data_IF_286891059021
#
_entry.id   IF_286891059021
#
_cell.length_a   1.000
_cell.length_b   1.000
_cell.length_c   1.000
_cell.angle_alpha   90.00
_cell.angle_beta   90.00
_cell.angle_gamma   90.00
#
_symmetry.space_group_name_H-M   'P 1'
#
loop_
_entity.id
_entity.type
_entity.pdbx_description
1 polymer ?
#
# COMPACT_ATOMS: atom_id res chain seq x y z
N UNK A 1 -2.08 8.65 -2.94
CA UNK A 1 -2.74 8.59 -1.73
C UNK A 1 -2.60 9.86 -0.98
N UNK A 2 -3.03 10.71 -0.28
CA UNK A 2 -1.86 11.96 0.24
C UNK A 2 -2.31 11.82 2.10
N UNK A 3 -2.40 10.70 2.66
CA UNK A 3 -3.11 10.70 4.06
C UNK A 3 -2.68 9.13 4.63
N UNK A 4 -2.83 7.97 3.83
CA UNK A 4 -2.71 6.99 4.15
C UNK A 4 -1.65 6.37 4.01
N UNK A 5 -0.43 6.21 4.99
CA UNK A 5 0.84 5.48 5.06
C UNK A 5 1.02 4.18 4.15
N UNK A 6 1.88 4.42 3.22
CA UNK A 6 2.08 3.16 2.07
C UNK A 6 1.61 1.73 2.88
N UNK A 7 2.55 1.38 3.49
CA UNK A 7 2.23 0.04 4.51
C UNK A 7 1.07 -0.62 4.69
N UNK A 8 -0.04 0.32 5.19
CA UNK A 8 -1.53 0.07 5.50
C UNK A 8 -2.01 -0.07 3.74
N UNK A 9 -1.59 1.12 2.97
CA UNK A 9 -2.28 0.58 1.56
C UNK A 9 -1.89 -0.86 0.83
N UNK A 10 -0.30 -1.06 1.31
CA UNK A 10 -0.45 -2.32 0.27
C UNK A 10 -0.81 -3.73 0.87
N UNK A 11 -1.05 -3.44 2.52
CA UNK A 11 -1.68 -4.69 3.59
C UNK A 11 -3.05 -4.97 3.08
N UNK A 12 -3.73 -3.76 2.99
CA UNK A 12 -5.33 -3.83 2.22
C UNK A 12 -5.39 -4.38 1.00
N UNK A 13 -4.67 -3.61 -0.17
CA UNK A 13 -4.89 -4.21 -1.36
C UNK A 13 -4.24 -6.03 -1.93
N UNK A 14 -3.17 -6.15 -0.96
CA UNK A 14 -2.53 -7.61 -0.98
C UNK A 14 -4.01 -8.25 -0.56
N UNK A 15 -4.58 -8.21 0.66
CA UNK A 15 -5.38 -8.66 1.36
C UNK A 15 -7.08 -9.16 0.12
N UNK A 16 -7.28 -7.85 -0.44
CA UNK A 16 -7.91 -7.42 -1.07
C UNK A 16 -7.84 -8.56 -3.06
N UNK A 17 -6.81 -8.47 -3.09
CA UNK A 17 -6.13 -9.25 -3.82
C UNK A 17 -6.04 -10.93 -3.87
N UNK A 18 -5.70 -11.65 -2.41
CA UNK A 18 -5.49 -12.69 -2.66
C UNK A 18 -7.28 -12.93 -2.19
N UNK A 19 -8.49 -12.32 -1.87
CA UNK A 19 -9.67 -12.58 -1.37
C UNK A 19 -10.50 -12.49 -2.75
N UNK A 20 -10.25 -11.62 -3.60
CA UNK A 20 -10.53 -11.59 -5.07
C UNK A 20 -10.13 -12.57 -6.01
N UNK A 21 -9.05 -13.49 -5.98
CA UNK A 21 -8.59 -14.11 -6.77
C UNK A 21 -7.72 -13.63 -7.81
N UNK A 22 -7.32 -12.57 -7.43
CA UNK A 22 -6.05 -12.08 -8.49
C UNK A 22 -6.95 -10.82 -9.15
N UNK A 23 -7.72 -10.33 -8.67
CA UNK A 23 -9.06 -9.13 -9.53
C UNK A 23 -8.87 -7.83 -8.64
N UNK A 24 -7.84 -7.72 -7.66
CA UNK A 24 -7.65 -6.26 -7.20
C UNK A 24 -7.58 -5.26 -8.26
N UNK A 25 -7.99 -4.09 -7.88
CA UNK A 25 -7.53 -3.00 -8.73
C UNK A 25 -7.09 -2.16 -7.71
N UNK A 26 -5.86 -0.94 -8.10
CA UNK A 26 -5.77 0.79 -7.47
C UNK A 26 -5.55 1.35 -8.12
N UNK A 27 -6.33 2.45 -7.96
CA UNK A 27 -6.96 3.70 -8.88
C UNK A 27 -6.25 4.76 -7.73
N UNK A 28 -4.60 5.31 -7.51
CA UNK A 28 -4.60 6.34 -7.19
C UNK A 28 -5.07 7.89 -7.09
N UNK A 29 -5.61 8.12 -5.87
CA UNK A 29 -6.08 9.56 -5.83
C UNK A 29 -5.06 10.10 -4.98
N UNK A 30 -5.23 11.82 -5.29
CA UNK A 30 -4.29 12.75 -4.19
C UNK A 30 -5.39 13.78 -3.58
N UNK A 31 -5.41 14.47 -2.72
CA UNK A 31 -6.28 15.35 -2.27
C UNK A 31 -5.39 16.81 -2.00
N UNK A 32 -5.79 17.93 -2.68
CA UNK A 32 -4.77 19.00 -1.76
C UNK A 32 -6.17 20.30 -1.34
N UNK A 33 -7.22 19.73 -0.67
CA UNK A 33 -8.02 20.03 -0.10
C UNK A 33 -7.32 20.87 1.78
N UNK A 34 -7.89 21.76 1.76
CA UNK A 34 -7.52 22.24 3.35
C UNK A 34 -8.05 21.82 4.17
N UNK A 35 -9.61 21.32 3.94
CA UNK A 35 -10.65 20.92 4.57
C UNK A 35 -10.12 19.56 4.80
N UNK A 36 -9.70 18.82 3.67
CA UNK A 36 -9.62 17.02 4.11
C UNK A 36 -7.93 17.18 4.77
N UNK A 37 -7.07 17.85 4.11
CA UNK A 37 -5.82 17.63 5.43
C UNK A 37 -6.21 18.11 6.54
N UNK A 38 -6.84 19.20 7.26
CA UNK A 38 -7.45 19.72 8.45
C UNK A 38 -7.92 17.73 9.38
N UNK A 39 -8.45 17.26 8.07
CA UNK A 39 -8.81 16.08 9.03
C UNK A 39 -8.34 14.66 9.78
N UNK A 40 -7.01 14.58 9.12
CA UNK A 40 -5.90 13.70 9.48
C UNK A 40 -5.03 14.39 9.98
N UNK A 41 -5.00 15.91 10.32
CA UNK A 41 -4.15 16.24 11.64
C UNK A 41 -2.76 16.50 11.52
N UNK A 42 -1.92 16.44 10.33
CA UNK A 42 -0.77 15.98 9.88
C UNK A 42 -0.06 16.93 8.82
N UNK A 43 -0.83 17.60 8.16
CA UNK A 43 -0.30 18.34 6.74
C UNK A 43 -0.55 19.73 6.37
N UNK A 44 -0.42 20.66 6.39
CA UNK A 44 -1.05 21.32 5.25
C UNK A 44 -1.72 21.04 3.87
N UNK A 45 -2.74 21.69 3.02
CA UNK A 45 -2.81 21.39 1.87
C UNK A 45 -1.51 21.59 0.83
N UNK A 46 -1.08 20.61 0.17
CA UNK A 46 -0.11 20.85 -1.02
C UNK A 46 -0.29 21.04 -1.87
N UNK A 47 1.27 21.52 -3.10
CA UNK A 47 0.12 21.25 -4.52
C UNK A 47 -0.12 19.91 -4.85
N UNK A 48 -1.06 20.41 -6.04
CA UNK A 48 -1.52 19.37 -7.00
C UNK A 48 -0.08 18.27 -6.89
N UNK A 49 0.89 19.15 -7.78
CA UNK A 49 2.53 18.32 -8.07
C UNK A 49 3.01 17.79 -6.84
N UNK A 50 3.26 18.07 -5.91
CA UNK A 50 3.70 17.35 -4.92
C UNK A 50 2.91 16.35 -4.84
N UNK A 51 1.46 17.08 -4.13
CA UNK A 51 0.66 15.32 -3.83
C UNK A 51 0.87 14.22 -4.75
N UNK A 52 1.28 14.63 -6.31
CA UNK A 52 1.10 13.72 -7.18
C UNK A 52 2.67 12.89 -7.06
N UNK A 53 3.57 13.97 -6.63
CA UNK A 53 4.63 13.35 -6.65
C UNK A 53 4.94 12.61 -5.03
N UNK A 54 4.25 12.59 -4.18
CA UNK A 54 3.96 11.71 -2.96
C UNK A 54 3.52 10.47 -3.32
N UNK A 55 2.26 10.78 -3.94
CA UNK A 55 1.68 9.29 -4.78
C UNK A 55 2.76 8.50 -5.36
N UNK A 56 3.24 8.89 -6.36
CA UNK A 56 4.25 8.41 -6.81
C UNK A 56 5.31 7.30 -6.09
N UNK A 57 5.97 7.93 -4.39
CA UNK A 57 6.70 7.48 -3.46
C UNK A 57 5.83 6.56 -3.30
N UNK A 58 5.03 6.75 -2.86
CA UNK A 58 3.69 5.33 -1.73
C UNK A 58 3.51 4.45 -2.61
N UNK A 59 3.08 4.58 -4.29
CA UNK A 59 3.38 3.41 -5.08
C UNK A 59 4.24 3.02 -5.09
N UNK A 60 5.53 3.25 -5.52
CA UNK A 60 6.98 2.47 -5.24
C UNK A 60 6.92 1.67 -3.88
N UNK A 61 7.07 2.36 -2.64
CA UNK A 61 6.73 1.64 -1.48
C UNK A 61 5.96 0.38 -1.52
N UNK A 62 4.62 0.81 -1.92
CA UNK A 62 3.49 -0.72 -1.94
C UNK A 62 4.07 -1.38 -3.40
N UNK A 63 4.86 -1.43 -4.10
CA UNK A 63 5.57 -2.46 -4.55
C UNK A 63 6.51 -3.18 -4.48
N UNK A 64 7.54 -2.04 -3.54
CA UNK A 64 8.50 -3.07 -3.47
C UNK A 64 7.92 -3.86 -1.89
N UNK A 65 6.61 -3.37 -1.13
CA UNK A 65 6.22 -4.38 -0.19
C UNK A 65 5.78 -5.47 -1.15
N UNK A 66 5.25 -5.20 -1.74
CA UNK A 66 4.40 -6.32 -2.59
C UNK A 66 5.31 -7.83 -2.78
N UNK A 67 6.98 -7.21 -3.76
CA UNK A 67 7.82 -8.09 -4.37
C UNK A 67 9.43 -8.15 -3.21
N UNK A 68 8.35 -8.17 -1.52
CA UNK A 68 9.41 -8.30 -0.65
C UNK A 68 9.50 -9.83 -0.21
N UNK A 69 8.48 -10.61 -0.71
CA UNK A 69 8.62 -12.25 -0.35
C UNK A 69 8.93 -12.91 -1.33
N UNK A 70 10.19 -13.42 -1.24
CA UNK A 70 10.02 -14.75 -2.47
C UNK A 70 9.15 -15.44 -2.58
N UNK A 71 8.78 -15.98 -4.39
CA UNK A 71 7.98 -16.85 -4.64
C UNK A 71 7.71 -18.23 -3.72
N UNK A 72 8.60 -18.75 -3.48
CA UNK A 72 8.59 -20.01 -2.17
C UNK A 72 8.75 -19.33 -0.60
N UNK A 73 8.76 -18.43 -0.13
CA UNK A 73 9.03 -18.05 0.96
C UNK A 73 7.79 -18.83 1.88
N UNK A 74 6.16 -19.53 1.37
CA UNK A 74 5.27 -19.87 1.90
C UNK A 74 6.14 -21.40 2.20
N UNK A 75 5.97 -22.22 3.01
CA UNK A 75 6.54 -23.68 2.74
C UNK A 75 4.99 -24.70 3.49
N UNK A 76 4.46 -24.21 4.12
CA UNK A 76 3.48 -25.24 5.36
C UNK A 76 3.77 -26.41 5.09
N UNK A 77 5.31 -26.59 5.92
CA UNK A 77 5.97 -28.20 6.00
C UNK A 77 5.38 -28.70 7.24
N UNK A 78 4.67 -29.40 7.78
CA UNK A 78 3.87 -30.21 8.71
C UNK A 78 4.69 -31.20 9.62
N UNK A 79 5.78 -31.44 8.30
CA UNK A 79 6.54 -32.67 8.95
C UNK A 79 7.79 -32.10 10.13
N UNK A 80 8.68 -30.84 9.34
CA UNK A 80 9.58 -30.04 9.77
C UNK A 80 9.07 -28.83 10.24
N UNK A 81 7.96 -28.50 10.50
CA UNK A 81 7.06 -27.38 11.29
C UNK A 81 7.38 -26.13 10.88
N UNK A 82 8.18 -25.84 9.66
CA UNK A 82 8.22 -24.71 8.63
C UNK A 82 7.16 -24.22 8.32
N UNK A 83 6.65 -22.91 8.44
CA UNK A 83 5.90 -22.21 7.75
C UNK A 83 5.96 -21.28 6.84
N UNK A 84 7.34 -20.47 7.07
CA UNK A 84 7.70 -19.37 6.10
C UNK A 84 8.88 -19.64 6.58
N UNK A 85 10.05 -19.07 5.36
CA UNK A 85 11.41 -19.12 5.52
C UNK A 85 11.77 -17.84 5.50
#
# INVERSE_FOLDING_TARGET
>A
TTHTEPFHVQAQLATLDWVSRGRAGWRPGVSTSEGEARLFGRRAAVTAREAWREAGEVVEAARLLWDSWEDDAEIRDLSTGRFVD
#
